data_IF_716106213476
#
_entry.id   IF_716106213476
#
_cell.length_a   1.000
_cell.length_b   1.000
_cell.length_c   1.000
_cell.angle_alpha   90.00
_cell.angle_beta   90.00
_cell.angle_gamma   90.00
#
_symmetry.space_group_name_H-M   'P 1'
#
loop_
_entity.id
_entity.type
_entity.pdbx_description
1 polymer ?
#
# COMPACT_ATOMS: atom_id res chain seq x y z
N UNK A 1 22.41 -32.06 -34.74
CA UNK A 1 20.86 -31.87 -34.87
C UNK A 1 20.38 -30.96 -33.81
N UNK A 2 20.53 -29.51 -34.38
CA UNK A 2 20.11 -28.36 -33.64
C UNK A 2 18.19 -28.40 -33.39
N UNK A 3 17.79 -28.29 -32.17
CA UNK A 3 16.28 -28.05 -32.81
C UNK A 3 15.62 -26.94 -31.77
N UNK A 4 15.83 -25.93 -32.68
CA UNK A 4 15.18 -23.97 -32.56
C UNK A 4 14.04 -24.21 -31.69
N UNK A 5 14.33 -23.50 -30.70
CA UNK A 5 13.08 -23.10 -29.61
C UNK A 5 11.83 -21.90 -30.54
N UNK A 6 10.93 -22.50 -30.86
CA UNK A 6 10.33 -21.24 -31.95
C UNK A 6 9.45 -20.41 -30.25
N UNK A 7 9.79 -18.99 -30.43
CA UNK A 7 9.26 -17.98 -29.52
C UNK A 7 7.93 -17.76 -30.26
N UNK A 8 6.83 -18.38 -29.57
CA UNK A 8 5.62 -17.72 -29.45
C UNK A 8 5.35 -16.56 -29.08
N UNK A 9 4.92 -15.19 -29.67
CA UNK A 9 4.73 -14.26 -29.76
C UNK A 9 3.14 -13.79 -29.22
N UNK A 10 2.67 -14.55 -27.86
CA UNK A 10 1.50 -13.82 -27.16
C UNK A 10 1.66 -14.40 -25.76
N UNK A 11 1.93 -12.90 -24.98
CA UNK A 11 1.50 -13.13 -23.54
C UNK A 11 0.34 -13.83 -22.58
N UNK A 12 0.15 -15.36 -23.13
CA UNK A 12 -0.82 -15.99 -22.07
C UNK A 12 -0.93 -16.39 -20.54
N UNK A 13 -0.91 -15.33 -20.00
CA UNK A 13 -0.99 -15.40 -18.86
C UNK A 13 -1.77 -16.95 -18.64
N UNK A 14 -0.22 -17.96 -18.27
CA UNK A 14 -0.74 -19.29 -17.88
C UNK A 14 -1.45 -19.15 -16.47
N UNK A 15 -2.36 -19.59 -16.15
CA UNK A 15 -3.26 -19.83 -15.01
C UNK A 15 -2.51 -20.62 -13.88
N UNK A 16 -1.84 -20.97 -13.01
CA UNK A 16 -1.53 -21.91 -12.16
C UNK A 16 -2.32 -22.84 -11.12
N UNK A 17 -2.72 -24.38 -11.85
CA UNK A 17 -3.17 -24.99 -11.37
C UNK A 17 -4.19 -24.91 -10.11
N UNK A 18 -5.15 -25.36 -9.62
CA UNK A 18 -6.63 -24.65 -9.89
C UNK A 18 -7.11 -23.77 -9.10
N UNK A 19 -7.29 -22.54 -9.81
CA UNK A 19 -7.76 -21.74 -9.11
C UNK A 19 -9.39 -21.96 -8.13
N UNK A 20 -9.21 -22.60 -7.21
CA UNK A 20 -10.84 -22.69 -6.67
C UNK A 20 -11.81 -21.57 -6.35
N UNK A 21 -11.10 -20.12 -6.08
CA UNK A 21 -11.81 -18.89 -5.41
C UNK A 21 -12.41 -18.28 -6.85
N UNK A 22 -13.16 -18.33 -6.61
CA UNK A 22 -14.73 -17.49 -7.95
C UNK A 22 -13.78 -15.91 -7.58
N UNK A 23 -13.31 -15.44 -6.83
CA UNK A 23 -13.00 -13.60 -6.70
C UNK A 23 -11.62 -13.70 -7.93
N UNK A 24 -10.94 -14.96 -7.54
CA UNK A 24 -9.80 -14.93 -8.30
C UNK A 24 -10.07 -14.83 -10.00
N UNK A 25 -11.11 -15.71 -9.98
CA UNK A 25 -11.45 -16.02 -11.41
C UNK A 25 -12.13 -14.84 -12.14
N UNK A 26 -12.85 -14.28 -11.24
CA UNK A 26 -13.43 -12.39 -11.33
C UNK A 26 -12.40 -11.58 -11.47
N UNK A 27 -11.37 -11.23 -10.39
CA UNK A 27 -10.31 -10.47 -10.53
C UNK A 27 -9.53 -10.21 -12.13
N UNK A 28 -9.57 -12.11 -12.46
CA UNK A 28 -8.60 -12.27 -13.94
C UNK A 28 -9.45 -12.01 -14.99
N UNK A 29 -10.53 -12.12 -14.74
CA UNK A 29 -11.17 -11.81 -15.87
C UNK A 29 -11.45 -10.22 -16.11
N UNK A 30 -11.84 -9.17 -14.97
CA UNK A 30 -11.40 -8.32 -15.02
C UNK A 30 -9.87 -7.77 -15.46
N UNK A 31 -8.64 -8.46 -15.16
CA UNK A 31 -7.33 -8.33 -16.12
C UNK A 31 -7.28 -8.29 -17.71
N UNK A 32 -8.03 -9.46 -18.14
CA UNK A 32 -8.39 -9.37 -19.63
C UNK A 32 -8.32 -8.19 -20.13
N UNK A 33 -9.48 -7.54 -19.57
CA UNK A 33 -10.18 -6.33 -20.33
C UNK A 33 -9.92 -5.08 -19.66
N UNK A 34 -8.64 -4.99 -18.75
CA UNK A 34 -7.60 -3.80 -18.32
C UNK A 34 -6.47 -3.84 -18.77
N UNK A 35 -5.76 -5.17 -19.02
CA UNK A 35 -4.80 -5.00 -20.13
C UNK A 35 -4.44 -3.92 -21.14
N UNK A 36 -5.54 -3.93 -21.93
CA UNK A 36 -5.90 -2.70 -22.74
C UNK A 36 -5.67 -1.16 -22.68
N UNK A 37 -5.99 -0.43 -21.12
CA UNK A 37 -6.61 0.38 -20.18
C UNK A 37 -4.95 0.47 -19.36
N UNK A 38 -3.68 1.30 -20.48
CA UNK A 38 -2.67 1.77 -19.28
C UNK A 38 -3.23 2.49 -18.66
N UNK A 39 -2.66 2.52 -17.00
CA UNK A 39 -2.98 3.10 -16.47
C UNK A 39 -4.12 3.63 -15.86
N UNK A 40 -5.21 3.07 -15.80
CA UNK A 40 -6.36 3.61 -15.10
C UNK A 40 -7.28 2.50 -13.94
N UNK A 41 -7.10 3.06 -12.61
CA UNK A 41 -7.49 2.15 -11.88
C UNK A 41 -8.88 1.58 -12.12
N UNK A 42 -9.26 0.53 -11.71
CA UNK A 42 -11.02 0.24 -11.51
C UNK A 42 -11.36 1.21 -10.82
N UNK A 43 -12.69 1.51 -10.70
CA UNK A 43 -13.57 2.84 -10.15
C UNK A 43 -13.86 1.90 -9.25
N UNK A 44 -13.32 1.37 -8.05
CA UNK A 44 -14.03 0.56 -7.38
C UNK A 44 -14.83 1.47 -5.70
N UNK A 45 -14.63 2.29 -5.77
CA UNK A 45 -15.39 3.21 -5.12
C UNK A 45 -17.02 3.42 -5.59
N UNK A 46 -17.09 3.03 -6.70
CA UNK A 46 -18.97 3.06 -7.49
C UNK A 46 -19.20 1.39 -7.18
N UNK A 47 -18.27 0.57 -7.20
CA UNK A 47 -18.95 -0.90 -6.69
C UNK A 47 -19.35 -1.09 -5.06
N UNK A 48 -20.27 -1.43 -5.01
CA UNK A 48 -21.11 -1.53 -3.43
C UNK A 48 -21.81 -2.85 -3.95
N UNK A 49 -20.61 -4.18 -4.12
CA UNK A 49 -21.47 -5.62 -4.01
C UNK A 49 -21.82 -6.18 -2.52
N UNK A 50 -23.28 -6.56 -2.83
CA UNK A 50 -24.09 -7.30 -1.45
C UNK A 50 -23.41 -8.82 -0.94
N UNK A 51 -22.62 -9.58 -1.94
CA UNK A 51 -22.21 -10.51 -1.73
C UNK A 51 -20.55 -10.15 -0.79
N UNK A 52 -20.41 -11.13 0.44
CA UNK A 52 -19.39 -11.07 0.98
C UNK A 52 -18.95 -12.73 0.87
N UNK A 53 -17.35 -13.22 1.00
CA UNK A 53 -17.06 -14.61 0.84
C UNK A 53 -15.56 -14.04 1.19
N UNK A 54 -15.18 -14.88 1.63
CA UNK A 54 -12.83 -15.01 2.05
C UNK A 54 -12.61 -15.33 0.89
N UNK A 55 -11.42 -14.87 0.52
CA UNK A 55 -10.49 -14.88 -0.55
C UNK A 55 -9.67 -16.05 0.07
N UNK A 56 -9.14 -15.85 1.37
CA UNK A 56 -8.33 -16.45 1.72
C UNK A 56 -6.66 -16.12 1.43
N UNK A 57 -6.54 -14.91 1.15
CA UNK A 57 -5.70 -14.06 0.80
C UNK A 57 -4.88 -13.39 2.21
N UNK A 58 -3.81 -13.43 2.53
CA UNK A 58 -3.15 -12.19 3.49
C UNK A 58 -1.77 -11.80 2.54
N UNK A 59 -1.83 -10.62 3.60
CA UNK A 59 -0.77 -9.76 2.88
C UNK A 59 0.15 -9.54 4.69
N UNK A 60 1.19 -9.69 4.39
CA UNK A 60 2.26 -9.89 5.78
C UNK A 60 2.80 -8.41 5.86
N UNK A 61 3.48 -8.06 7.22
CA UNK A 61 4.10 -7.18 7.97
C UNK A 61 4.72 -6.79 6.67
N UNK A 62 5.64 -7.43 5.90
CA UNK A 62 6.95 -6.44 4.61
C UNK A 62 5.58 -6.49 3.81
N UNK A 63 4.54 -6.35 3.40
CA UNK A 63 3.90 -6.18 2.02
C UNK A 63 3.63 -7.51 0.95
N UNK A 64 4.35 -8.44 1.40
CA UNK A 64 3.97 -9.63 0.67
C UNK A 64 2.50 -10.16 0.70
N UNK A 65 2.36 -10.94 -0.54
CA UNK A 65 0.99 -11.36 -0.51
C UNK A 65 0.90 -12.82 -0.69
N UNK A 66 -0.01 -13.91 -0.37
CA UNK A 66 -0.06 -14.90 -0.10
C UNK A 66 -1.58 -15.44 -0.07
N UNK A 67 -1.67 -16.40 -1.51
CA UNK A 67 -3.22 -17.25 -1.32
C UNK A 67 -2.72 -18.35 -0.47
N UNK A 68 -4.20 -19.15 0.01
CA UNK A 68 -4.04 -20.37 0.57
C UNK A 68 -2.77 -21.06 1.23
N UNK A 69 -1.81 -19.83 2.02
CA UNK A 69 -0.63 -20.12 2.40
C UNK A 69 0.56 -20.02 1.28
N UNK A 70 0.43 -19.87 0.09
CA UNK A 70 1.23 -19.80 -0.89
C UNK A 70 1.86 -18.49 -1.73
N UNK A 71 2.60 -17.88 -1.18
CA UNK A 71 3.56 -16.75 -1.68
C UNK A 71 3.22 -16.30 -3.21
N UNK A 72 2.42 -15.33 -3.69
CA UNK A 72 2.39 -14.04 -4.55
C UNK A 72 3.47 -13.82 -5.16
N UNK A 73 4.38 -14.50 -6.08
CA UNK A 73 5.66 -13.95 -6.56
C UNK A 73 5.44 -13.01 -7.49
N UNK A 74 4.42 -13.20 -8.09
CA UNK A 74 4.02 -12.29 -9.59
C UNK A 74 3.63 -10.83 -8.98
N UNK A 75 4.67 -10.22 -8.97
CA UNK A 75 4.45 -8.33 -8.87
C UNK A 75 3.58 -7.56 -9.42
N UNK A 76 3.18 -8.42 -10.99
CA UNK A 76 1.58 -7.55 -12.05
C UNK A 76 0.90 -8.31 -10.88
N UNK A 77 0.89 -9.42 -10.84
CA UNK A 77 -0.30 -9.97 -9.81
C UNK A 77 -0.85 -9.17 -8.30
N UNK A 78 0.39 -8.83 -7.81
CA UNK A 78 -0.07 -8.54 -6.38
C UNK A 78 -0.56 -6.55 -6.50
N UNK A 79 0.07 -6.28 -7.64
CA UNK A 79 -0.30 -5.02 -8.03
C UNK A 79 -1.96 -4.94 -8.45
N UNK A 80 -2.44 -5.85 -8.80
CA UNK A 80 -3.27 -5.85 -9.68
C UNK A 80 -4.35 -6.41 -8.77
N UNK A 81 -4.51 -6.97 -7.57
CA UNK A 81 -4.60 -7.27 -6.64
C UNK A 81 -5.02 -6.19 -5.51
N UNK A 82 -4.24 -5.66 -5.62
CA UNK A 82 -4.05 -4.00 -5.06
C UNK A 82 -4.59 -3.47 -5.27
N UNK A 83 -4.80 -2.93 -6.61
CA UNK A 83 -5.67 -1.85 -7.92
C UNK A 83 -7.44 -2.35 -7.58
N UNK A 84 -7.32 -3.48 -6.77
CA UNK A 84 -9.48 -3.48 -6.37
C UNK A 84 -9.21 -3.39 -4.66
N UNK A 85 -8.12 -3.56 -3.83
CA UNK A 85 -8.39 -3.50 -2.90
C UNK A 85 -8.63 -2.09 -2.08
N UNK A 86 -9.40 -2.20 -0.96
CA UNK A 86 -10.29 -0.95 -0.51
C UNK A 86 -10.57 -1.47 1.09
N UNK A 87 -10.16 -0.84 2.08
CA UNK A 87 -10.72 -0.63 3.47
C UNK A 87 -11.51 -0.26 3.39
N UNK A 88 -13.06 -0.78 4.04
CA UNK A 88 -14.63 -0.48 4.19
C UNK A 88 -14.45 0.03 5.96
N UNK A 89 -15.47 0.53 6.22
CA UNK A 89 -16.22 1.27 7.78
C UNK A 89 -15.87 -0.24 8.77
N UNK A 90 -16.07 -0.99 8.70
CA UNK A 90 -15.93 -2.15 9.65
C UNK A 90 -14.10 -1.97 9.98
N UNK A 91 -13.43 -1.65 9.53
CA UNK A 91 -11.47 -1.47 9.27
C UNK A 91 -11.22 -2.41 8.80
N UNK A 92 -11.86 -3.89 7.59
CA UNK A 92 -11.42 -5.18 7.37
C UNK A 92 -10.90 -4.20 5.60
N UNK A 93 -10.39 -5.48 5.32
CA UNK A 93 -9.71 -4.90 4.19
C UNK A 93 -10.44 -5.91 3.15
N UNK A 94 -10.73 -5.57 1.48
CA UNK A 94 -11.39 -6.91 0.60
C UNK A 94 -11.01 -5.95 -0.45
N UNK A 95 -11.01 -7.14 -1.46
CA UNK A 95 -10.74 -7.18 -2.90
C UNK A 95 -12.71 -6.68 -3.57
N UNK A 96 -12.42 -6.21 -4.05
CA UNK A 96 -13.75 -5.63 -4.28
C UNK A 96 -14.06 -5.34 -6.21
N UNK A 97 -14.97 -6.62 -6.45
CA UNK A 97 -14.99 -6.40 -7.71
C UNK A 97 -16.89 -6.04 -7.90
N UNK A 98 -17.30 -5.83 -9.09
CA UNK A 98 -18.80 -5.47 -9.65
C UNK A 98 -19.76 -6.52 -8.44
N UNK A 99 -19.65 -7.51 -8.41
CA UNK A 99 -20.07 -9.00 -8.19
C UNK A 99 -20.27 -9.01 -6.77
N UNK A 100 -18.94 -9.03 -6.42
CA UNK A 100 -18.37 -9.54 -4.86
C UNK A 100 -17.53 -8.73 -4.37
N UNK A 101 -17.48 -8.89 -2.84
CA UNK A 101 -16.38 -8.44 -1.85
C UNK A 101 -15.68 -9.72 -1.37
N UNK A 102 -14.24 -9.48 -1.15
CA UNK A 102 -13.76 -10.81 -0.49
C UNK A 102 -13.09 -10.26 0.45
N UNK A 103 -12.95 -11.03 1.51
CA UNK A 103 -11.91 -10.07 2.89
C UNK A 103 -10.67 -10.84 2.45
N UNK A 104 -9.96 -10.11 2.76
CA UNK A 104 -8.32 -9.80 2.19
C UNK A 104 -7.61 -10.12 3.87
N UNK A 105 -6.56 -11.21 4.73
CA UNK A 105 -6.74 -10.68 6.08
C UNK A 105 -5.00 -9.73 6.04
N UNK A 106 -4.76 -8.43 6.76
CA UNK A 106 -3.59 -7.91 6.36
C UNK A 106 -3.45 -7.54 7.84
N UNK A 107 -1.84 -7.79 8.04
CA UNK A 107 -1.01 -8.13 9.39
C UNK A 107 -0.76 -6.64 10.25
N UNK A 108 -0.68 -5.98 9.23
CA UNK A 108 -0.64 -4.44 9.35
C UNK A 108 -0.75 -3.40 8.73
N UNK A 109 -0.47 -3.13 7.55
CA UNK A 109 -0.56 -2.19 6.34
C UNK A 109 -0.37 -2.91 5.07
N UNK A 110 -1.26 -2.70 4.11
CA UNK A 110 -1.42 -3.12 2.93
C UNK A 110 -0.08 -2.93 1.71
N UNK A 111 0.65 -1.45 2.18
CA UNK A 111 1.89 -1.07 1.43
C UNK A 111 2.95 -1.32 2.11
N UNK A 112 3.85 -0.97 1.87
CA UNK A 112 5.08 -0.96 2.52
C UNK A 112 6.05 0.30 1.74
N UNK A 113 6.44 1.48 2.39
CA UNK A 113 7.78 2.33 1.66
C UNK A 113 8.68 2.04 1.88
N UNK A 114 9.24 1.92 0.12
CA UNK A 114 10.67 1.35 0.08
C UNK A 114 11.61 2.36 0.04
N UNK A 115 11.04 3.68 -0.72
CA UNK A 115 11.95 4.97 -0.98
C UNK A 115 11.60 6.33 -0.57
N UNK A 116 12.39 6.84 -0.69
CA UNK A 116 12.07 8.52 -0.29
C UNK A 116 12.68 9.40 -1.25
N UNK A 117 12.00 10.22 -2.10
CA UNK A 117 12.60 11.44 -2.33
C UNK A 117 12.75 12.82 -1.70
N UNK A 118 13.14 13.84 -1.24
CA UNK A 118 13.26 14.54 -0.26
C UNK A 118 14.10 15.90 -1.34
N UNK A 119 12.62 16.93 -1.38
CA UNK A 119 13.29 18.34 -2.25
C UNK A 119 12.93 18.98 -1.59
N UNK A 120 13.72 20.73 -1.53
CA UNK A 120 13.53 21.43 -0.56
C UNK A 120 13.82 21.43 0.73
N UNK A 121 13.79 22.11 1.73
CA UNK A 121 13.78 22.18 3.08
C UNK A 121 12.85 23.00 3.64
N UNK A 122 12.30 22.88 5.26
CA UNK A 122 11.14 22.99 6.18
C UNK A 122 9.90 23.47 5.29
N UNK A 123 8.93 24.29 5.50
CA UNK A 123 7.98 23.97 5.41
C UNK A 123 7.57 24.32 3.74
N UNK A 124 8.63 24.17 2.74
CA UNK A 124 8.79 24.09 1.34
C UNK A 124 9.52 22.74 1.42
N UNK A 125 9.49 21.96 1.97
CA UNK A 125 10.31 20.90 1.61
C UNK A 125 8.65 19.81 1.54
N UNK A 126 9.09 19.40 0.39
CA UNK A 126 8.20 17.83 -0.52
C UNK A 126 9.11 16.23 -0.39
N UNK A 127 8.06 15.53 0.24
CA UNK A 127 8.44 14.20 0.80
C UNK A 127 7.81 13.70 -0.37
N UNK A 128 8.33 12.60 -1.06
CA UNK A 128 7.88 11.58 -1.74
C UNK A 128 8.11 10.43 -1.61
N UNK A 129 7.14 9.49 -1.43
CA UNK A 129 7.61 7.94 -1.10
C UNK A 129 7.14 7.31 -2.43
N UNK A 130 8.02 6.29 -2.35
CA UNK A 130 7.52 5.13 -3.03
C UNK A 130 7.24 3.69 -2.70
N UNK A 131 6.18 2.98 -2.94
CA UNK A 131 6.00 1.78 -2.21
C UNK A 131 6.46 0.55 -2.96
N UNK A 132 6.36 -0.62 -2.23
CA UNK A 132 6.73 -1.51 -2.71
C UNK A 132 5.73 -2.22 -4.13
N UNK A 133 4.50 -1.54 -4.26
CA UNK A 133 3.50 -1.93 -5.55
C UNK A 133 4.04 -0.50 -6.13
N UNK A 134 5.36 0.03 -6.20
CA UNK A 134 5.65 1.13 -7.54
C UNK A 134 5.09 2.43 -7.65
N UNK A 135 3.79 2.61 -6.67
CA UNK A 135 2.79 4.01 -6.42
C UNK A 135 3.84 4.49 -5.37
N UNK A 136 3.40 6.05 -6.38
CA UNK A 136 4.56 7.38 -6.01
C UNK A 136 3.66 7.81 -4.84
N UNK A 137 3.63 8.09 -3.68
CA UNK A 137 2.70 9.28 -2.88
C UNK A 137 3.64 10.46 -2.16
N UNK A 138 3.15 11.85 -2.69
CA UNK A 138 3.44 12.88 -2.15
C UNK A 138 2.87 13.40 -0.54
N UNK A 139 3.80 13.54 0.14
CA UNK A 139 3.08 14.00 1.54
C UNK A 139 1.98 15.24 1.70
N UNK A 140 1.46 15.04 2.06
CA UNK A 140 0.11 16.21 1.96
C UNK A 140 -1.34 15.72 2.48
N UNK A 141 -1.85 16.74 2.64
CA UNK A 141 -3.37 16.38 3.33
C UNK A 141 -3.82 15.45 2.70
N UNK A 142 -4.02 15.32 1.77
CA UNK A 142 -4.50 14.05 0.84
C UNK A 142 -3.98 12.72 1.46
N UNK A 143 -2.63 12.68 1.48
CA UNK A 143 -1.79 11.73 2.15
C UNK A 143 -0.59 12.21 3.35
N UNK A 144 -1.70 12.10 4.17
CA UNK A 144 -0.87 12.65 6.00
C UNK A 144 0.40 11.30 6.12
N UNK A 145 1.03 12.03 6.39
CA UNK A 145 2.45 11.35 7.50
C UNK A 145 1.43 10.93 8.88
N UNK A 146 1.70 9.81 9.28
CA UNK A 146 0.94 9.35 10.95
C UNK A 146 2.18 9.00 11.54
N UNK A 147 2.16 8.63 12.79
CA UNK A 147 3.06 8.12 13.80
C UNK A 147 2.00 7.15 14.48
N UNK A 148 2.45 5.77 14.85
CA UNK A 148 1.19 5.27 15.46
C UNK A 148 2.52 4.47 16.30
N UNK A 149 1.72 3.93 17.55
CA UNK A 149 2.81 3.51 18.45
C UNK A 149 2.81 1.74 18.02
N UNK A 150 4.44 2.10 18.35
CA UNK A 150 5.00 0.08 17.53
C UNK A 150 4.63 -0.37 18.80
N UNK A 151 5.60 -1.95 18.64
CA UNK A 151 5.43 -2.72 19.53
C UNK A 151 6.75 -2.66 20.98
N UNK A 152 7.32 -2.11 20.35
CA UNK A 152 8.51 -1.53 21.41
C UNK A 152 8.50 -0.02 21.76
N UNK A 153 7.71 0.56 21.53
CA UNK A 153 7.34 2.13 22.15
C UNK A 153 7.73 3.22 21.40
N UNK A 154 8.87 2.84 20.06
CA UNK A 154 8.80 3.69 19.00
C UNK A 154 7.66 3.93 18.47
N UNK A 155 7.62 5.05 17.58
CA UNK A 155 6.49 5.61 16.83
C UNK A 155 6.97 4.60 15.66
N UNK A 156 5.85 4.31 14.92
CA UNK A 156 6.41 3.56 13.56
C UNK A 156 5.11 4.75 12.57
N UNK A 157 6.23 4.94 11.40
CA UNK A 157 5.54 6.13 10.64
C UNK A 157 4.77 5.00 9.30
N UNK A 158 3.70 5.89 8.67
CA UNK A 158 2.41 5.00 7.87
C UNK A 158 2.49 6.91 7.53
N UNK A 159 2.25 6.29 6.04
CA UNK A 159 1.49 7.24 5.02
C UNK A 159 0.40 6.89 4.13
N UNK A 160 -1.22 7.84 4.23
CA UNK A 160 -2.33 7.43 3.90
C UNK A 160 -2.01 7.34 1.86
N UNK A 161 -2.36 6.22 1.45
CA UNK A 161 -2.11 6.09 -0.09
C UNK A 161 -3.28 6.31 -0.81
N UNK A 162 -4.15 5.69 -0.46
CA UNK A 162 -5.72 5.98 -1.11
C UNK A 162 -6.63 4.91 -0.68
N UNK A 163 -8.24 5.30 -0.36
CA UNK A 163 -8.94 4.40 -0.17
C UNK A 163 -9.04 3.81 1.32
N UNK A 164 -9.02 4.38 2.12
CA UNK A 164 -8.72 4.28 3.33
C UNK A 164 -7.26 2.82 3.66
N UNK A 165 -6.27 2.68 2.72
CA UNK A 165 -4.84 2.31 2.64
C UNK A 165 -4.45 2.50 3.02
N UNK A 166 -2.91 2.31 3.79
CA UNK A 166 -1.67 3.04 4.52
C UNK A 166 -0.96 1.88 3.84
N UNK A 167 0.27 2.88 3.84
CA UNK A 167 1.75 2.04 4.04
C UNK A 167 2.35 2.30 4.77
N UNK A 168 3.37 1.41 5.30
CA UNK A 168 4.22 1.52 6.69
C UNK A 168 5.14 1.76 5.71
N UNK A 169 6.08 2.71 6.77
CA UNK A 169 7.80 3.08 6.33
C UNK A 169 8.32 1.62 6.62
N UNK A 170 9.66 1.08 5.70
CA UNK A 170 10.26 0.43 5.53
C UNK A 170 11.62 0.75 6.99
N UNK A 171 12.17 0.09 7.28
CA UNK A 171 12.99 0.50 8.36
C UNK A 171 14.14 1.23 8.05
N UNK A 172 14.75 0.65 6.56
CA UNK A 172 16.16 1.69 6.13
C UNK A 172 15.27 2.86 5.52
N UNK A 173 14.38 3.42 5.05
CA UNK A 173 13.11 4.59 4.71
C UNK A 173 12.91 5.35 6.51
N UNK A 174 12.99 4.79 7.48
CA UNK A 174 12.50 4.83 8.74
C UNK A 174 13.68 5.70 8.93
N UNK A 175 14.97 5.55 9.28
CA UNK A 175 16.39 6.44 9.48
C UNK A 175 16.86 8.00 8.78
N UNK A 176 16.33 7.69 6.96
CA UNK A 176 16.29 8.73 6.49
C UNK A 176 15.25 9.69 6.86
N UNK A 177 14.16 9.44 7.33
CA UNK A 177 12.61 9.83 7.37
C UNK A 177 12.99 10.98 8.98
N UNK A 178 13.92 9.45 10.22
CA UNK A 178 14.03 10.58 11.34
C UNK A 178 15.45 11.63 11.11
N UNK A 179 15.99 11.52 9.65
CA UNK A 179 16.99 12.91 10.26
C UNK A 179 16.33 14.00 9.24
N UNK A 180 14.83 13.38 9.15
CA UNK A 180 14.48 15.39 9.07
C UNK A 180 13.39 15.42 9.97
N UNK A 181 13.77 15.13 11.13
CA UNK A 181 12.68 15.29 12.88
C UNK A 181 12.96 16.90 12.94
N UNK A 182 12.16 17.91 13.31
CA UNK A 182 12.59 19.42 14.12
C UNK A 182 11.75 19.31 14.62
N UNK A 183 11.95 20.70 15.33
CA UNK A 183 10.72 21.00 16.49
C UNK A 183 10.00 22.02 15.76
N UNK A 184 8.78 21.89 16.56
CA UNK A 184 8.10 22.65 15.46
C UNK A 184 6.63 22.79 17.16
N UNK A 185 5.64 23.30 16.41
CA UNK A 185 4.00 23.82 17.05
C UNK A 185 3.18 22.99 16.81
N UNK A 186 2.34 22.03 17.79
CA UNK A 186 1.38 20.89 17.69
C UNK A 186 0.49 21.29 19.01
N UNK A 187 -0.47 21.98 18.57
CA UNK A 187 -1.68 22.16 19.45
C UNK A 187 -0.77 23.20 20.82
N UNK A 188 -0.74 24.32 20.42
CA UNK A 188 0.33 25.11 21.01
C UNK A 188 1.26 24.96 22.01
N UNK A 189 2.04 23.66 21.67
CA UNK A 189 3.45 23.02 22.46
C UNK A 189 3.80 22.85 21.65
N UNK A 190 5.63 22.94 21.84
CA UNK A 190 6.59 22.59 21.47
C UNK A 190 6.54 20.67 21.34
N UNK A 191 6.48 20.37 20.16
CA UNK A 191 6.52 18.85 19.33
C UNK A 191 7.83 18.52 18.42
N UNK A 192 8.88 17.34 18.22
CA UNK A 192 9.45 17.15 17.37
C UNK A 192 8.45 16.30 16.43
N UNK A 193 8.79 16.88 15.32
CA UNK A 193 7.40 15.98 13.91
C UNK A 193 8.62 16.26 12.26
N UNK A 194 7.88 16.63 12.16
CA UNK A 194 8.46 16.66 10.45
C UNK A 194 7.48 17.71 9.28
N UNK A 195 8.22 18.24 9.51
CA UNK A 195 7.67 19.42 7.83
C UNK A 195 7.67 18.81 6.39
N UNK A 196 6.38 18.84 5.98
CA UNK A 196 6.37 18.70 4.34
C UNK A 196 5.07 19.09 3.88
N UNK A 197 4.95 19.52 2.84
CA UNK A 197 3.88 19.86 1.72
C UNK A 197 2.77 21.32 2.54
N UNK A 198 4.09 21.75 3.03
CA UNK A 198 3.33 23.10 4.07
C UNK A 198 3.21 23.10 5.41
N UNK A 199 2.72 21.87 5.83
CA UNK A 199 2.37 21.13 7.12
C UNK A 199 3.21 20.50 7.81
N UNK A 200 3.29 20.82 9.14
CA UNK A 200 3.99 19.72 10.43
C UNK A 200 3.09 18.66 10.84
N UNK A 201 3.93 17.43 10.75
CA UNK A 201 3.62 15.93 11.03
C UNK A 201 3.85 16.13 12.77
N UNK A 202 3.30 15.87 13.18
CA UNK A 202 4.06 16.01 14.98
C UNK A 202 4.13 13.69 15.27
N UNK A 203 5.16 14.22 16.06
CA UNK A 203 5.88 12.66 16.40
C UNK A 203 5.22 12.42 17.85
N UNK A 204 5.99 13.34 18.66
CA UNK A 204 5.94 13.46 20.01
C UNK A 204 6.04 14.65 20.73
N UNK A 205 5.96 15.13 21.97
CA UNK A 205 5.98 16.49 22.30
C UNK A 205 7.51 16.62 22.63
N UNK A 206 8.21 17.55 22.64
CA UNK A 206 9.63 18.16 23.05
C UNK A 206 9.54 17.67 24.53
N UNK A 207 9.07 17.80 25.48
CA UNK A 207 9.24 17.47 26.93
C UNK A 207 9.13 16.23 27.09
N UNK A 208 8.85 15.23 26.34
CA UNK A 208 8.11 13.64 26.35
C UNK A 208 10.44 13.27 26.65
N UNK A 209 10.75 12.84 27.70
CA UNK A 209 11.96 11.84 27.85
C UNK A 209 12.36 11.24 26.77
N UNK A 210 13.27 10.64 26.10
CA UNK A 210 13.62 10.22 24.44
C UNK A 210 13.77 8.87 25.27
N UNK A 211 12.83 8.09 24.51
CA UNK A 211 12.83 6.43 25.08
C UNK A 211 13.94 5.80 24.05
#
# INVERSE_FOLDING_TARGET
MSAKASVSRAGIITVPAPIRSRVLKSAYALLSHLDDVKDKRPPIQLWQPGRVTESRMRIDVDGNWFQEGAAIERLRLARLFTSILRREDDGQYYLITPVEKSRVDVEDAPFVIIGMDVRGSGSSRVITFTTNMAESVVVSDAHPLVFRAGRQEAPLPYVHVRDGLDARVSRAVYYDLMELVEEGAHEGRPWYGISAGGRFFPIQPADATPV
#
